data_IF_064536091034
#
_entry.id   IF_064536091034
#
_cell.length_a   1.000
_cell.length_b   1.000
_cell.length_c   1.000
_cell.angle_alpha   90.00
_cell.angle_beta   90.00
_cell.angle_gamma   90.00
#
_symmetry.space_group_name_H-M   'P 1'
#
loop_
_entity.id
_entity.type
_entity.pdbx_description
1 polymer ?
#
# COMPACT_ATOMS: atom_id res chain seq x y z
N UNK A 1 10.36 10.38 19.06
CA UNK A 1 9.71 9.02 18.73
C UNK A 1 10.23 8.86 17.19
N UNK A 2 10.65 7.51 17.02
CA UNK A 2 11.06 7.33 15.63
C UNK A 2 10.08 6.36 15.02
N UNK A 3 9.64 6.85 13.64
CA UNK A 3 8.08 6.02 12.89
C UNK A 3 8.68 4.71 12.63
N UNK A 4 9.50 4.16 12.60
CA UNK A 4 10.23 2.70 12.71
C UNK A 4 9.78 2.10 13.80
N UNK A 5 9.64 2.94 15.59
CA UNK A 5 9.50 2.30 16.29
C UNK A 5 7.81 1.85 15.64
N UNK A 6 7.16 3.22 16.34
CA UNK A 6 5.51 2.76 15.66
C UNK A 6 5.19 1.87 14.70
N UNK A 7 5.83 1.70 13.63
CA UNK A 7 5.56 0.53 12.64
C UNK A 7 5.84 -0.65 13.40
N UNK A 8 6.75 -0.46 14.23
CA UNK A 8 6.81 -2.38 14.79
C UNK A 8 5.86 -2.39 16.11
N UNK A 9 5.56 -1.38 16.90
CA UNK A 9 4.63 -1.54 17.83
C UNK A 9 3.01 -1.77 16.49
N UNK A 10 2.90 -1.32 15.87
CA UNK A 10 1.70 -1.72 15.07
C UNK A 10 1.93 -3.13 14.12
N UNK A 11 2.97 -3.82 14.38
CA UNK A 11 3.39 -4.84 13.62
C UNK A 11 3.45 -4.62 12.11
N UNK A 12 3.50 -3.87 11.68
CA UNK A 12 4.16 -3.52 10.16
C UNK A 12 5.41 -3.47 9.94
N UNK A 13 5.25 -4.67 9.14
CA UNK A 13 6.66 -4.54 8.23
C UNK A 13 6.95 -4.07 6.72
N UNK A 14 7.38 -3.41 6.42
CA UNK A 14 7.94 -2.63 4.93
C UNK A 14 9.14 -3.67 4.16
N UNK A 15 7.96 -3.46 2.55
CA UNK A 15 8.62 -4.34 1.69
C UNK A 15 8.83 -3.68 0.49
N UNK A 16 10.17 -3.92 -0.17
CA UNK A 16 10.70 -3.15 -0.57
C UNK A 16 10.41 -3.24 -2.65
N UNK A 17 9.44 -4.53 -2.28
CA UNK A 17 9.02 -4.75 -4.44
C UNK A 17 7.54 -4.19 -4.92
N UNK A 18 7.69 -2.78 -5.07
CA UNK A 18 6.77 -2.28 -5.60
C UNK A 18 7.32 -2.10 -6.83
N UNK A 19 7.12 -2.56 -8.04
CA UNK A 19 7.45 -2.40 -9.08
C UNK A 19 6.37 -1.93 -10.28
N UNK A 20 6.65 -0.98 -11.16
CA UNK A 20 5.53 0.01 -11.47
C UNK A 20 5.22 -1.18 -12.65
N UNK A 21 3.74 -1.05 -12.62
CA UNK A 21 3.11 -2.36 -14.04
C UNK A 21 2.83 -1.68 -15.41
N UNK A 22 3.40 -0.34 -15.35
CA UNK A 22 3.52 0.27 -16.79
C UNK A 22 4.73 1.12 -16.92
N UNK A 23 4.55 1.84 -18.10
CA UNK A 23 5.55 3.43 -18.47
C UNK A 23 5.36 4.33 -17.55
N UNK A 24 5.35 4.61 -15.86
CA UNK A 24 5.68 5.21 -15.27
C UNK A 24 6.28 4.63 -13.82
N UNK A 25 6.63 6.47 -13.02
CA UNK A 25 7.79 6.27 -11.88
C UNK A 25 6.61 6.14 -10.61
N UNK A 26 7.40 5.57 -9.51
CA UNK A 26 6.56 5.31 -8.28
C UNK A 26 6.30 6.40 -7.36
N UNK A 27 6.88 7.79 -7.98
CA UNK A 27 6.99 9.05 -7.49
C UNK A 27 7.52 9.78 -8.19
N UNK A 28 6.91 11.00 -7.89
CA UNK A 28 7.56 12.38 -8.32
C UNK A 28 8.13 13.02 -7.64
N UNK A 29 9.11 14.10 -7.60
CA UNK A 29 9.44 15.19 -6.43
C UNK A 29 9.31 16.25 -7.15
N UNK A 30 8.56 17.57 -6.94
CA UNK A 30 8.25 18.76 -7.09
C UNK A 30 8.48 20.06 -5.78
N UNK A 31 9.70 20.74 -6.02
CA UNK A 31 10.04 21.38 -4.88
C UNK A 31 10.34 20.43 -3.28
N UNK A 32 9.09 20.37 -2.59
CA UNK A 32 9.23 20.13 -1.36
C UNK A 32 7.72 19.40 -1.35
N UNK A 33 7.01 18.71 -2.23
CA UNK A 33 5.68 18.23 -2.63
C UNK A 33 6.60 16.69 -2.98
N UNK A 34 6.36 15.56 -2.71
CA UNK A 34 6.33 14.07 -3.53
C UNK A 34 5.19 13.67 -3.40
N UNK A 35 4.84 13.13 -4.59
CA UNK A 35 3.38 12.54 -5.45
C UNK A 35 3.79 10.67 -5.59
N UNK A 36 3.09 10.41 -5.01
CA UNK A 36 3.18 8.80 -5.10
C UNK A 36 1.93 9.05 -6.01
N UNK A 37 2.58 7.45 -7.19
CA UNK A 37 1.37 6.81 -8.41
C UNK A 37 1.15 6.25 -6.81
N UNK A 38 -0.37 5.65 -7.63
CA UNK A 38 -1.37 5.00 -7.22
C UNK A 38 -0.85 3.49 -6.92
N UNK A 39 -1.01 3.32 -5.42
CA UNK A 39 -0.75 1.94 -4.66
C UNK A 39 -1.98 1.09 -4.39
N UNK A 40 -1.58 -0.54 -4.90
CA UNK A 40 -2.67 -1.45 -4.49
C UNK A 40 -2.48 -1.92 -3.16
N UNK A 41 -3.41 -2.67 -2.64
CA UNK A 41 -3.01 -3.60 -1.86
C UNK A 41 -2.12 -4.86 -1.76
N UNK A 42 -0.84 -4.19 -2.06
CA UNK A 42 0.17 -5.66 -2.50
C UNK A 42 0.54 -6.17 -1.17
N UNK A 43 0.26 -7.86 -0.76
CA UNK A 43 1.13 -7.94 0.49
C UNK A 43 2.24 -9.13 -0.48
N UNK A 44 3.86 -8.64 -0.17
CA UNK A 44 4.75 -8.83 -1.08
C UNK A 44 4.65 -9.40 -2.42
N UNK A 45 4.34 -8.10 -3.32
CA UNK A 45 3.87 -8.79 -4.44
C UNK A 45 3.04 -9.46 -4.59
N UNK A 46 1.92 -10.16 -4.26
CA UNK A 46 0.70 -10.02 -4.38
C UNK A 46 -0.48 -9.60 -4.04
N UNK A 47 -1.62 -9.69 -4.81
CA UNK A 47 -2.80 -9.05 -4.83
C UNK A 47 -4.11 -9.73 -4.56
N UNK A 48 -3.52 -10.84 -4.70
CA UNK A 48 -4.83 -12.22 -5.03
C UNK A 48 -5.83 -11.88 -3.80
N UNK A 49 -5.67 -11.70 -2.43
CA UNK A 49 -6.75 -11.69 -1.07
C UNK A 49 -7.90 -10.41 -1.74
N UNK A 50 -7.19 -9.68 -2.01
CA UNK A 50 -8.52 -8.12 -2.23
C UNK A 50 -9.04 -8.11 -3.69
N UNK A 51 -9.23 -8.81 -4.56
CA UNK A 51 -9.58 -8.72 -6.06
C UNK A 51 -10.91 -8.61 -5.98
N UNK A 52 -11.66 -7.66 -6.23
CA UNK A 52 -13.91 -8.04 -6.37
C UNK A 52 -13.98 -6.77 -5.57
N UNK A 53 -15.40 -6.38 -5.86
CA UNK A 53 -16.36 -5.42 -5.61
C UNK A 53 -16.46 -5.67 -4.36
N UNK A 54 -16.42 -4.10 -3.42
CA UNK A 54 -16.84 -3.63 -2.17
C UNK A 54 -18.52 -3.86 -2.13
N UNK A 55 -18.99 -5.06 -1.49
CA UNK A 55 -20.32 -5.49 -1.30
C UNK A 55 -20.76 -6.15 -1.97
N UNK A 56 -20.17 -6.60 -3.06
CA UNK A 56 -19.93 -7.41 -4.22
C UNK A 56 -19.50 -8.58 -4.32
N UNK A 57 -17.95 -9.06 -3.08
CA UNK A 57 -17.68 -9.89 -3.49
C UNK A 57 -16.76 -9.33 -2.04
N UNK A 58 -16.22 -8.58 -2.01
CA UNK A 58 -15.25 -7.86 -1.05
C UNK A 58 -16.35 -7.46 0.17
N UNK A 59 -15.86 -8.40 1.46
CA UNK A 59 -16.90 -7.42 2.69
C UNK A 59 -15.88 -5.84 2.90
N UNK A 60 -16.86 -5.15 3.85
CA UNK A 60 -16.26 -3.53 4.56
C UNK A 60 -14.69 -4.34 5.14
N UNK A 61 -15.06 -5.83 6.30
CA UNK A 61 -13.77 -6.14 6.98
C UNK A 61 -12.25 -5.77 5.89
N UNK A 62 -12.60 -6.47 4.80
CA UNK A 62 -11.65 -7.24 4.04
C UNK A 62 -11.08 -6.04 2.98
N UNK A 63 -12.31 -4.67 3.18
CA UNK A 63 -11.61 -3.63 1.87
C UNK A 63 -11.13 -3.04 2.86
N UNK A 64 -11.27 -2.61 4.27
CA UNK A 64 -10.11 -2.22 5.44
C UNK A 64 -9.01 -2.95 5.70
N UNK A 65 -8.50 -3.99 5.60
CA UNK A 65 -7.45 -4.64 5.20
C UNK A 65 -6.74 -4.16 4.31
N UNK A 66 -7.04 -4.09 3.40
CA UNK A 66 -6.58 -3.69 1.79
C UNK A 66 -6.38 -2.30 1.99
N UNK A 67 -7.21 -1.30 2.27
CA UNK A 67 -6.82 0.03 2.41
C UNK A 67 -5.68 -0.13 3.38
N UNK A 68 -5.57 -1.22 4.44
CA UNK A 68 -4.24 -1.23 5.54
C UNK A 68 -2.89 -1.02 4.92
N UNK A 69 -3.50 -1.99 3.99
CA UNK A 69 -2.09 -2.54 3.30
C UNK A 69 -1.45 -1.33 1.96
N UNK A 70 -2.64 -1.12 1.49
CA UNK A 70 -2.47 0.07 0.66
C UNK A 70 -1.65 1.46 1.25
N UNK A 71 -1.78 1.83 2.69
CA UNK A 71 -0.99 2.57 3.34
C UNK A 71 0.21 2.24 3.47
N UNK A 72 0.28 1.03 3.89
CA UNK A 72 1.38 0.34 3.90
C UNK A 72 2.37 0.28 3.00
N UNK A 73 1.93 0.12 1.74
CA UNK A 73 2.87 0.63 0.40
C UNK A 73 3.19 1.76 0.04
N UNK A 74 2.90 2.81 0.39
CA UNK A 74 3.18 4.20 0.43
C UNK A 74 4.17 4.78 1.33
N UNK A 75 4.29 3.77 2.13
CA UNK A 75 6.05 4.12 3.27
C UNK A 75 7.12 3.94 3.00
#
# INVERSE_FOLDING_TARGET
MQIENKLKELGIELFSDIKPIGSYVPFVRTGNLVYVSGQGPSIKGKYVDYIGKVGGGISKEKAKEAARATAVNLI
#
